data_IF_498014109591
#
_entry.id   IF_498014109591
#
_cell.length_a   1.000
_cell.length_b   1.000
_cell.length_c   1.000
_cell.angle_alpha   90.00
_cell.angle_beta   90.00
_cell.angle_gamma   90.00
#
_symmetry.space_group_name_H-M   'P 1'
#
loop_
_entity.id
_entity.type
_entity.pdbx_description
1 polymer ?
#
# COMPACT_ATOMS: atom_id res chain seq x y z
N UNK A 1 -5.86 19.83 9.27
CA UNK A 1 -4.76 20.02 7.95
C UNK A 1 -4.31 19.06 8.21
N UNK A 2 -2.82 19.52 8.86
CA UNK A 2 -1.57 18.85 8.95
C UNK A 2 -1.84 17.57 9.61
N UNK A 3 -2.70 17.38 11.14
CA UNK A 3 -2.52 16.39 11.41
C UNK A 3 -3.34 15.12 10.82
N UNK A 4 -4.50 15.59 9.92
CA UNK A 4 -5.28 15.05 9.14
C UNK A 4 -4.31 14.36 8.04
N UNK A 5 -3.64 14.86 7.20
CA UNK A 5 -2.78 14.11 6.65
C UNK A 5 -1.81 13.39 7.14
N UNK A 6 -1.51 13.54 7.88
CA UNK A 6 -0.31 11.97 8.78
C UNK A 6 -1.55 11.39 9.24
N UNK A 7 -2.76 11.40 9.59
CA UNK A 7 -3.85 10.24 10.01
C UNK A 7 -3.41 10.39 11.27
N UNK A 8 -3.42 11.72 12.05
CA UNK A 8 -3.15 11.42 13.96
C UNK A 8 -2.17 10.56 14.11
N UNK A 9 -1.19 10.23 13.30
CA UNK A 9 -0.15 9.04 13.97
C UNK A 9 0.47 10.14 14.84
N UNK A 10 0.84 9.75 16.41
CA UNK A 10 1.64 10.68 16.92
C UNK A 10 3.19 11.20 16.63
N UNK A 11 3.74 10.11 16.73
CA UNK A 11 5.31 10.31 16.32
C UNK A 11 5.13 10.97 14.75
N UNK A 12 4.34 10.81 13.58
CA UNK A 12 4.52 11.46 12.34
C UNK A 12 4.28 12.94 12.66
N UNK A 13 3.07 13.59 13.59
CA UNK A 13 2.82 14.83 14.07
C UNK A 13 3.91 15.29 14.77
N UNK A 14 4.67 14.69 15.82
CA UNK A 14 5.86 15.11 16.47
C UNK A 14 6.91 15.54 15.59
N UNK A 15 7.41 14.39 14.59
CA UNK A 15 8.07 14.92 13.40
C UNK A 15 7.76 15.91 12.69
N UNK A 16 6.25 15.95 12.06
CA UNK A 16 6.52 16.86 11.71
C UNK A 16 6.73 18.63 12.49
N UNK A 17 6.18 18.40 13.43
CA UNK A 17 6.66 19.73 14.38
C UNK A 17 7.58 20.14 14.34
N UNK A 18 8.55 19.14 14.80
CA UNK A 18 10.22 19.25 15.10
C UNK A 18 10.85 19.56 13.86
N UNK A 19 10.30 19.36 12.50
CA UNK A 19 11.05 19.83 11.29
C UNK A 19 10.30 21.05 10.89
N UNK A 20 9.01 21.62 11.43
CA UNK A 20 8.78 22.75 10.96
C UNK A 20 9.65 24.04 11.56
N UNK A 21 9.72 23.12 13.17
CA UNK A 21 10.32 23.87 14.19
C UNK A 21 12.41 24.22 13.55
N UNK A 22 12.92 23.23 13.03
CA UNK A 22 14.21 23.12 12.72
C UNK A 22 14.60 23.35 11.13
N UNK A 23 13.23 23.54 10.33
CA UNK A 23 14.10 24.15 9.13
C UNK A 23 13.18 25.46 8.83
N UNK A 24 14.35 26.08 8.43
CA UNK A 24 13.74 27.99 7.97
C UNK A 24 13.10 27.95 6.89
N UNK A 25 13.25 27.58 5.90
CA UNK A 25 11.85 27.29 4.86
C UNK A 25 10.95 26.29 5.09
N UNK A 26 10.46 25.71 5.65
CA UNK A 26 9.13 25.25 6.06
C UNK A 26 8.56 25.64 7.31
N UNK A 27 7.24 25.99 7.15
CA UNK A 27 6.06 26.60 7.73
C UNK A 27 4.92 25.69 7.74
N UNK A 28 4.49 26.32 8.47
CA UNK A 28 2.76 25.32 8.94
C UNK A 28 2.01 25.50 7.44
N UNK A 29 2.06 26.40 6.64
CA UNK A 29 1.14 27.21 6.05
C UNK A 29 1.81 25.90 4.35
N UNK A 30 3.34 25.78 4.53
CA UNK A 30 3.62 25.55 2.85
C UNK A 30 4.26 23.74 3.04
N UNK A 31 3.98 22.95 4.70
CA UNK A 31 4.48 21.72 4.94
C UNK A 31 3.90 20.78 4.84
N UNK A 32 2.53 20.83 3.82
CA UNK A 32 2.00 19.97 3.65
C UNK A 32 2.36 20.01 2.29
N UNK A 33 2.46 20.94 1.19
CA UNK A 33 3.31 20.60 -0.04
C UNK A 33 5.08 20.41 -0.25
N UNK A 34 5.82 20.65 0.73
CA UNK A 34 6.66 20.10 1.04
C UNK A 34 6.42 18.33 1.25
N UNK A 35 5.64 18.11 2.39
CA UNK A 35 5.41 16.92 2.56
C UNK A 35 5.44 16.06 1.24
N UNK A 36 4.43 16.28 0.66
CA UNK A 36 3.89 15.84 -0.96
C UNK A 36 5.35 15.84 -1.68
N UNK A 37 6.04 16.65 -1.47
CA UNK A 37 7.53 16.77 -2.66
C UNK A 37 8.19 15.99 -2.44
N UNK A 38 8.22 15.82 -0.97
CA UNK A 38 9.88 15.05 -0.25
C UNK A 38 9.42 13.74 0.83
N UNK A 39 8.38 13.15 0.14
CA UNK A 39 8.01 12.27 1.42
C UNK A 39 9.38 11.74 2.15
N UNK A 40 9.99 10.85 1.52
CA UNK A 40 11.07 10.15 1.66
C UNK A 40 12.05 10.59 2.30
N UNK A 41 12.14 12.25 2.77
CA UNK A 41 12.85 12.91 3.39
C UNK A 41 12.46 13.33 4.78
N UNK A 42 11.15 13.39 4.42
CA UNK A 42 10.27 13.79 5.80
C UNK A 42 10.22 12.34 6.57
N UNK A 43 9.78 11.32 6.06
CA UNK A 43 9.75 10.00 6.82
C UNK A 43 11.10 9.01 7.46
N UNK A 44 12.12 9.80 6.47
CA UNK A 44 13.14 9.72 7.13
C UNK A 44 13.99 10.60 8.24
N UNK A 45 13.10 11.47 8.69
CA UNK A 45 13.63 13.01 9.43
C UNK A 45 13.83 12.30 10.78
N UNK A 46 14.98 12.52 11.27
CA UNK A 46 15.42 12.02 12.34
C UNK A 46 15.41 13.37 13.91
N UNK A 47 14.17 13.48 15.04
CA UNK A 47 13.91 14.25 15.37
C UNK A 47 15.17 14.34 16.41
N UNK A 48 15.29 15.41 17.50
CA UNK A 48 15.98 15.85 18.36
C UNK A 48 15.27 15.42 19.44
N UNK A 49 15.19 14.37 20.07
CA UNK A 49 14.48 13.86 20.78
C UNK A 49 15.26 13.91 22.65
N UNK A 50 13.94 14.82 23.26
CA UNK A 50 14.60 14.57 24.56
C UNK A 50 14.85 12.88 25.78
N UNK A 51 13.89 12.18 25.34
CA UNK A 51 13.80 10.82 25.42
C UNK A 51 15.17 9.80 24.99
N UNK A 52 15.52 10.93 24.26
CA UNK A 52 16.81 9.61 23.77
C UNK A 52 16.34 8.83 22.52
N UNK A 53 14.89 8.81 21.61
CA UNK A 53 14.43 8.01 20.58
C UNK A 53 14.98 8.36 19.53
N UNK A 54 15.82 7.25 18.63
CA UNK A 54 16.86 7.57 17.89
C UNK A 54 16.36 7.55 16.36
N UNK A 55 15.28 6.56 16.50
CA UNK A 55 14.33 5.92 15.29
C UNK A 55 13.63 7.19 14.37
N UNK A 56 13.55 7.24 13.07
CA UNK A 56 12.19 7.73 12.36
C UNK A 56 11.48 7.46 12.55
N UNK A 57 10.16 7.49 11.51
CA UNK A 57 8.36 7.34 11.15
C UNK A 57 9.24 6.02 10.10
N UNK A 58 9.38 6.36 9.24
CA UNK A 58 10.11 5.06 8.51
C UNK A 58 10.80 3.64 8.96
N UNK A 59 11.88 4.16 9.81
CA UNK A 59 12.77 3.05 10.99
C UNK A 59 11.16 2.35 11.31
N UNK A 60 10.36 2.88 12.11
CA UNK A 60 9.75 2.61 13.46
C UNK A 60 8.74 1.16 12.20
N UNK A 61 8.26 1.91 11.04
CA UNK A 61 7.48 0.75 10.33
C UNK A 61 8.44 -0.19 9.60
N UNK A 62 9.31 0.49 8.92
CA UNK A 62 10.20 -0.87 8.39
C UNK A 62 10.64 -1.84 9.48
N UNK A 63 10.58 -1.99 10.90
CA UNK A 63 10.98 -3.29 11.68
C UNK A 63 9.70 -3.74 11.49
N UNK A 64 8.67 -3.49 11.74
CA UNK A 64 7.02 -4.22 11.25
C UNK A 64 7.01 -4.88 9.86
N UNK A 65 7.46 -4.14 8.59
CA UNK A 65 7.51 -4.65 7.56
C UNK A 65 8.81 -5.83 7.21
N UNK A 66 9.39 -5.67 7.86
CA UNK A 66 10.71 -6.44 7.51
C UNK A 66 10.19 -7.79 8.28
N UNK A 67 9.30 -8.19 9.36
CA UNK A 67 9.52 -9.43 9.78
C UNK A 67 8.23 -10.20 8.96
N UNK A 68 7.70 -9.53 7.82
CA UNK A 68 6.58 -9.92 6.77
C UNK A 68 7.66 -10.66 6.07
N UNK A 69 6.57 -11.88 5.58
CA UNK A 69 6.68 -13.06 4.38
C UNK A 69 7.06 -12.05 3.27
N UNK A 70 8.21 -12.65 2.17
CA UNK A 70 8.08 -11.85 1.15
C UNK A 70 6.79 -12.11 -0.16
N UNK A 71 5.80 -12.54 0.02
CA UNK A 71 4.48 -12.61 -0.52
C UNK A 71 3.66 -11.93 -0.03
N UNK A 72 3.54 -11.93 1.33
CA UNK A 72 2.87 -10.39 1.83
C UNK A 72 3.31 -9.25 2.08
N UNK A 73 4.92 -9.19 1.93
CA UNK A 73 5.40 -7.40 1.45
C UNK A 73 5.20 -7.36 0.07
N UNK A 74 4.56 -8.07 -0.74
CA UNK A 74 4.30 -7.83 -2.45
C UNK A 74 2.97 -7.54 -2.23
N UNK A 75 1.83 -8.57 -1.35
CA UNK A 75 1.02 -7.75 -1.64
C UNK A 75 0.36 -6.26 -1.08
N UNK A 76 0.95 -6.22 0.32
CA UNK A 76 0.64 -4.66 0.64
C UNK A 76 1.38 -3.56 -0.03
N UNK A 77 2.40 -4.15 -0.87
CA UNK A 77 2.97 -2.67 -1.88
C UNK A 77 2.11 -3.14 -2.95
N UNK A 78 1.17 -3.95 -3.24
CA UNK A 78 0.70 -3.41 -4.57
C UNK A 78 -0.49 -2.75 -4.01
N UNK A 79 -1.35 -3.33 -2.62
CA UNK A 79 -1.77 -2.30 -2.01
C UNK A 79 -1.61 -0.76 -2.23
N UNK A 80 -0.34 -0.46 -1.84
CA UNK A 80 -0.43 0.64 -1.66
C UNK A 80 -0.04 1.69 -2.91
N UNK A 81 -0.75 1.05 -4.33
CA UNK A 81 -1.02 1.88 -5.37
C UNK A 81 -2.82 1.57 -5.26
N UNK A 82 -3.87 1.57 -4.24
CA UNK A 82 -4.47 1.83 -4.21
C UNK A 82 -5.03 2.74 -3.70
N UNK A 83 -6.59 3.20 -3.60
CA UNK A 83 -6.63 3.81 -2.10
C UNK A 83 -6.46 3.43 -1.11
N UNK A 84 -5.80 3.91 0.11
CA UNK A 84 -5.69 3.52 1.49
C UNK A 84 -6.79 2.91 2.47
N UNK A 85 -7.88 3.21 1.95
CA UNK A 85 -8.94 2.65 2.36
C UNK A 85 -9.80 1.77 1.87
N UNK A 86 -10.49 0.82 2.36
CA UNK A 86 -11.88 0.36 1.52
C UNK A 86 -10.93 -0.13 0.55
N UNK A 87 -9.99 -1.00 0.81
CA UNK A 87 -9.73 -2.10 -0.84
C UNK A 87 -10.21 -3.35 -0.59
N UNK A 88 -11.21 -3.42 -1.43
CA UNK A 88 -12.05 -5.23 -1.24
C UNK A 88 -10.82 -6.27 -1.48
N UNK A 89 -11.16 -6.92 -1.02
CA UNK A 89 -10.22 -8.48 -1.20
C UNK A 89 -10.71 -8.73 -1.92
N UNK A 90 -12.27 -9.13 -2.39
CA UNK A 90 -12.92 -9.62 -3.38
C UNK A 90 -12.09 -9.13 -4.40
N UNK A 91 -11.55 -8.15 -4.93
CA UNK A 91 -10.96 -7.60 -6.08
C UNK A 91 -9.40 -8.92 -6.50
N UNK A 92 -8.77 -9.48 -5.30
CA UNK A 92 -7.94 -10.43 -5.65
C UNK A 92 -8.09 -11.34 -6.15
N UNK A 93 -9.74 -12.06 -5.32
CA UNK A 93 -9.94 -13.24 -6.05
C UNK A 93 -10.56 -13.00 -7.28
N UNK A 94 -11.48 -11.86 -7.56
CA UNK A 94 -11.61 -12.30 -9.18
C UNK A 94 -10.73 -11.64 -10.33
N UNK A 95 -9.35 -11.05 -9.40
CA UNK A 95 -8.48 -11.42 -10.44
C UNK A 95 -7.44 -12.75 -10.90
N UNK A 96 -7.41 -13.19 -9.44
CA UNK A 96 -7.27 -14.58 -9.63
C UNK A 96 -7.92 -15.80 -10.75
N UNK A 97 -9.25 -14.99 -10.61
CA UNK A 97 -9.97 -16.22 -11.62
C UNK A 97 -9.56 -15.84 -13.42
N UNK A 98 -9.25 -14.87 -13.67
CA UNK A 98 -8.59 -14.45 -14.61
C UNK A 98 -7.44 -15.46 -15.07
N UNK A 99 -8.28 -16.11 -15.61
CA UNK A 99 -7.02 -17.35 -16.66
C UNK A 99 -7.00 -16.56 -17.87
N UNK A 100 -5.65 -16.27 -18.46
CA UNK A 100 -5.47 -15.50 -19.53
C UNK A 100 -6.10 -16.28 -21.20
N UNK A 101 -6.62 -17.39 -20.91
CA UNK A 101 -7.44 -17.64 -22.11
C UNK A 101 -8.22 -16.84 -22.16
N UNK A 102 -8.63 -15.28 -21.79
CA UNK A 102 -9.43 -14.39 -22.23
C UNK A 102 -8.46 -13.50 -22.97
N UNK A 103 -7.28 -13.70 -23.19
CA UNK A 103 -6.21 -12.88 -23.52
C UNK A 103 -6.07 -13.80 -24.59
N UNK A 104 -5.63 -12.78 -26.57
CA UNK A 104 -5.02 -13.60 -27.07
C UNK A 104 -3.26 -14.71 -26.88
N UNK A 105 -3.26 -15.74 -27.30
CA UNK A 105 -2.16 -16.19 -27.21
C UNK A 105 -0.69 -15.48 -27.63
N UNK A 106 -0.83 -14.39 -28.67
CA UNK A 106 0.08 -13.72 -28.88
C UNK A 106 0.68 -12.57 -28.12
N UNK A 107 -0.31 -12.17 -26.59
CA UNK A 107 -0.25 -11.07 -26.03
C UNK A 107 0.03 -11.48 -24.53
N UNK A 108 0.05 -12.58 -24.52
CA UNK A 108 0.47 -13.41 -22.78
C UNK A 108 1.60 -13.69 -23.19
N UNK A 109 2.46 -13.99 -24.51
CA UNK A 109 4.00 -14.27 -24.30
C UNK A 109 4.83 -13.16 -24.43
N UNK A 110 4.27 -11.73 -25.01
CA UNK A 110 4.58 -10.33 -25.33
C UNK A 110 5.04 -9.61 -24.02
N UNK A 111 4.04 -9.90 -23.17
CA UNK A 111 4.23 -8.41 -21.93
C UNK A 111 4.93 -9.23 -20.84
N UNK A 112 6.29 -8.70 -20.18
CA UNK A 112 6.69 -9.05 -19.17
C UNK A 112 5.54 -9.22 -17.69
N UNK A 113 4.94 -8.08 -17.99
CA UNK A 113 4.04 -7.36 -16.85
C UNK A 113 3.16 -8.44 -16.37
N UNK A 114 2.75 -9.14 -17.38
CA UNK A 114 1.23 -10.50 -17.05
C UNK A 114 2.05 -11.78 -16.91
N UNK A 115 3.85 -11.83 -16.94
CA UNK A 115 4.21 -12.81 -16.35
C UNK A 115 4.23 -12.25 -14.49
N UNK A 116 5.11 -11.37 -14.27
CA UNK A 116 4.73 -10.75 -13.07
C UNK A 116 3.16 -10.69 -12.31
N UNK A 117 2.57 -10.22 -12.70
CA UNK A 117 1.30 -10.44 -12.43
C UNK A 117 0.91 -12.02 -12.55
N UNK A 118 0.49 -13.02 -13.35
CA UNK A 118 0.57 -14.43 -12.90
C UNK A 118 1.63 -15.35 -11.69
N UNK A 119 2.45 -14.41 -11.74
CA UNK A 119 3.65 -15.14 -10.84
C UNK A 119 2.97 -14.52 -9.06
N UNK A 120 3.01 -13.58 -9.35
CA UNK A 120 2.06 -12.69 -8.15
C UNK A 120 0.85 -13.74 -7.34
N UNK A 121 0.13 -13.65 -8.65
CA UNK A 121 -1.15 -14.49 -8.37
C UNK A 121 -0.86 -16.58 -8.00
N UNK A 122 0.04 -16.57 -8.39
CA UNK A 122 0.20 -17.74 -8.45
C UNK A 122 1.16 -17.95 -6.77
N UNK A 123 1.70 -17.10 -6.22
CA UNK A 123 2.23 -17.06 -4.82
C UNK A 123 0.63 -17.37 -3.87
N UNK A 124 -0.33 -17.42 -4.04
CA UNK A 124 -1.53 -17.21 -3.16
C UNK A 124 -2.43 -18.32 -3.57
N UNK A 125 -2.12 -19.05 -4.93
CA UNK A 125 -3.15 -20.21 -5.33
C UNK A 125 -2.56 -21.33 -4.60
N UNK A 126 -1.15 -21.31 -4.87
CA UNK A 126 -0.24 -22.59 -4.06
C UNK A 126 0.48 -22.75 -3.11
N UNK A 127 0.36 -21.59 -2.42
CA UNK A 127 1.39 -21.66 -0.88
C UNK A 127 0.35 -20.78 -0.07
N UNK A 128 0.10 -19.86 -0.01
CA UNK A 128 -0.84 -19.25 0.84
C UNK A 128 -1.98 -18.42 0.66
N UNK A 129 -3.18 -18.64 1.73
CA UNK A 129 -4.58 -17.49 0.79
C UNK A 129 -4.65 -15.93 1.20
N UNK A 130 -5.27 -15.40 0.87
CA UNK A 130 -4.96 -13.66 0.88
C UNK A 130 -5.54 -13.95 2.11
N UNK A 131 -6.30 -13.97 2.99
CA UNK A 131 -6.54 -13.91 4.03
C UNK A 131 -5.18 -14.83 5.69
N UNK A 132 -4.63 -15.18 4.80
CA UNK A 132 -3.39 -15.32 5.53
C UNK A 132 -2.36 -14.17 5.48
N UNK A 133 -1.75 -13.76 4.10
CA UNK A 133 -1.24 -12.06 4.47
C UNK A 133 -2.16 -11.38 5.23
N UNK A 134 -3.42 -11.30 5.09
CA UNK A 134 -4.47 -10.32 5.96
C UNK A 134 -4.01 -10.49 7.53
N UNK A 135 -4.22 -11.53 8.01
CA UNK A 135 -3.69 -12.19 9.05
C UNK A 135 -1.81 -11.94 9.79
N UNK A 136 -1.48 -11.99 8.60
CA UNK A 136 -0.25 -11.58 9.05
C UNK A 136 0.48 -10.28 9.13
N UNK A 137 -0.68 -9.31 8.50
CA UNK A 137 -0.64 -7.71 8.34
C UNK A 137 -1.06 -7.41 9.54
N UNK A 138 -2.11 -7.42 10.00
CA UNK A 138 -3.07 -7.15 11.36
C UNK A 138 -2.29 -7.94 12.18
N UNK A 139 -1.52 -8.91 12.76
CA UNK A 139 -0.97 -9.37 13.58
C UNK A 139 0.29 -8.03 13.89
N UNK A 140 1.15 -8.04 13.04
CA UNK A 140 1.88 -6.77 13.01
C UNK A 140 1.24 -5.03 13.29
N UNK A 141 -0.12 -5.16 13.31
CA UNK A 141 -1.11 -3.84 13.41
C UNK A 141 -0.32 -2.66 11.84
N UNK A 142 -0.36 -3.24 10.80
CA UNK A 142 0.02 -2.60 9.78
C UNK A 142 -0.91 -2.30 8.80
N UNK A 143 -2.27 -3.09 9.02
CA UNK A 143 -3.37 -2.94 8.30
C UNK A 143 -4.78 -3.08 9.39
N UNK A 144 -6.07 -2.44 8.56
CA UNK A 144 -7.18 -3.02 9.17
C UNK A 144 -7.75 -3.46 8.83
N UNK A 145 -8.13 -4.97 8.76
CA UNK A 145 -9.33 -5.93 8.07
C UNK A 145 -10.63 -5.63 8.66
N UNK A 146 -11.83 -4.91 7.73
CA UNK A 146 -13.25 -4.62 8.24
C UNK A 146 -14.04 -6.74 7.69
N UNK A 147 -14.37 -7.37 8.74
CA UNK A 147 -14.48 -8.69 8.12
C UNK A 147 -16.43 -8.48 7.69
N UNK A 148 -16.90 -7.66 7.61
CA UNK A 148 -18.58 -7.23 7.22
C UNK A 148 -18.16 -6.94 5.67
N UNK A 149 -17.42 -6.07 5.36
CA UNK A 149 -16.94 -5.37 4.56
C UNK A 149 -16.00 -5.82 3.56
N UNK A 150 -15.80 -6.96 3.98
CA UNK A 150 -14.52 -7.71 3.20
C UNK A 150 -13.46 -6.39 3.17
N UNK A 151 -13.05 -5.64 3.66
CA UNK A 151 -12.20 -4.80 3.19
C UNK A 151 -11.01 -4.28 3.71
N UNK A 152 -10.02 -3.76 3.65
CA UNK A 152 -8.59 -3.88 3.74
C UNK A 152 -8.28 -2.15 3.96
N UNK A 153 -7.63 -1.46 5.17
CA UNK A 153 -7.51 -0.34 5.33
C UNK A 153 -6.04 0.09 5.77
N UNK A 154 -5.10 0.50 5.00
CA UNK A 154 -3.72 1.25 5.90
C UNK A 154 -3.84 2.84 6.44
N UNK A 155 -3.42 2.85 7.40
CA UNK A 155 -3.31 3.99 8.04
C UNK A 155 -2.53 4.75 6.65
N UNK A 156 -2.52 6.24 6.52
CA UNK A 156 -2.22 7.27 5.52
C UNK A 156 -0.58 7.27 5.61
N UNK A 157 -0.24 7.46 6.42
CA UNK A 157 1.55 7.37 7.05
C UNK A 157 1.57 5.80 6.66
N UNK A 158 1.23 4.60 7.03
CA UNK A 158 2.15 3.14 6.49
C UNK A 158 1.51 2.98 5.49
N UNK A 159 0.36 3.26 4.20
CA UNK A 159 0.77 3.72 3.51
C UNK A 159 1.55 4.24 2.31
N UNK A 160 1.67 5.18 2.59
CA UNK A 160 3.10 6.50 2.35
C UNK A 160 4.53 5.31 2.67
N UNK A 161 4.81 5.12 3.52
CA UNK A 161 5.57 4.35 3.87
C UNK A 161 6.23 3.47 3.23
N UNK A 162 4.79 2.26 2.58
CA UNK A 162 4.79 1.54 2.12
C UNK A 162 4.91 1.43 0.40
N UNK A 163 4.64 2.24 0.13
CA UNK A 163 5.67 3.33 -1.20
C UNK A 163 6.93 3.66 -1.32
N UNK A 164 7.29 3.86 -0.37
CA UNK A 164 8.73 4.46 0.00
C UNK A 164 9.94 3.07 -0.28
N UNK A 165 9.01 1.40 0.42
CA UNK A 165 9.90 0.44 0.06
C UNK A 165 10.66 0.20 -1.38
N UNK A 166 9.42 0.51 -2.61
CA UNK A 166 9.61 -0.11 -3.44
C UNK A 166 10.97 0.62 -4.48
N UNK A 167 11.62 0.15 -4.98
CA UNK A 167 13.14 0.34 -5.58
C UNK A 167 12.32 0.50 -7.35
N UNK A 168 11.61 -0.42 -7.59
CA UNK A 168 10.88 0.05 -9.15
C UNK A 168 9.33 -0.12 -8.59
N UNK A 169 8.70 1.27 -8.56
CA UNK A 169 7.27 1.80 -8.39
C UNK A 169 6.40 1.27 -9.62
N UNK A 170 7.32 1.66 -11.13
CA UNK A 170 6.81 1.14 -12.25
C UNK A 170 5.77 -0.12 -12.38
N UNK A 171 6.81 -1.50 -12.31
CA UNK A 171 6.28 -2.50 -12.38
C UNK A 171 5.30 -2.99 -11.39
N UNK A 172 4.88 -2.62 -10.24
CA UNK A 172 4.18 -2.98 -9.48
C UNK A 172 3.16 -2.14 -9.34
N UNK A 173 2.69 -0.82 -10.05
CA UNK A 173 2.13 0.28 -10.58
C UNK A 173 1.62 -0.83 -11.37
N UNK A 174 1.90 -1.22 -12.59
CA UNK A 174 1.72 -2.46 -14.25
C UNK A 174 0.48 -3.32 -13.40
N UNK A 175 0.87 -4.18 -12.43
CA UNK A 175 0.58 -5.15 -11.62
C UNK A 175 -0.73 -4.50 -11.16
N UNK A 176 -0.92 -3.90 -10.39
CA UNK A 176 -2.03 -3.16 -9.66
C UNK A 176 -3.63 -2.64 -11.15
N UNK A 177 -3.00 -2.27 -11.68
CA UNK A 177 -3.78 -1.61 -13.18
C UNK A 177 -4.21 -2.76 -13.64
N UNK A 178 -3.26 -3.98 -13.74
CA UNK A 178 -4.41 -5.14 -14.75
C UNK A 178 -5.03 -5.75 -12.93
N UNK A 179 -4.48 -6.34 -12.19
CA UNK A 179 -5.38 -6.70 -10.61
C UNK A 179 -6.45 -5.93 -10.99
N UNK A 180 -6.72 -4.38 -11.33
CA UNK A 180 -8.11 -4.00 -11.53
C UNK A 180 -8.68 -4.11 -12.73
N UNK A 181 -7.90 -4.56 -14.50
CA UNK A 181 -8.29 -4.89 -15.14
C UNK A 181 -9.29 -6.03 -15.22
N UNK A 182 -8.30 -7.03 -14.40
CA UNK A 182 -8.94 -8.57 -14.89
C UNK A 182 -10.22 -8.33 -13.10
N UNK A 183 -9.86 -7.86 -12.87
CA UNK A 183 -11.24 -8.11 -11.11
C UNK A 183 -12.21 -7.66 -11.77
N UNK A 184 -12.81 -6.65 -13.15
CA UNK A 184 -13.88 -5.94 -13.82
C UNK A 184 -14.58 -6.87 -14.67
N UNK A 185 -15.78 -7.11 -14.38
CA UNK A 185 -16.44 -8.17 -15.40
C UNK A 185 -16.50 -7.56 -16.90
N UNK A 186 -16.17 -8.26 -18.07
CA UNK A 186 -16.27 -7.84 -18.89
C UNK A 186 -18.27 -7.85 -19.62
N UNK A 187 -18.92 -7.07 -19.40
CA UNK A 187 -20.08 -6.92 -19.03
C UNK A 187 -20.67 -6.51 -18.31
N UNK A 188 -21.03 -5.41 -18.22
CA UNK A 188 -22.56 -4.91 -17.00
C UNK A 188 -23.40 -5.54 -17.66
N UNK A 189 -24.03 -5.87 -16.70
CA UNK A 189 -25.18 -6.21 -16.36
C UNK A 189 -25.48 -5.36 -15.20
N UNK A 190 -26.58 -4.46 -15.02
CA UNK A 190 -27.17 -2.86 -14.54
C UNK A 190 -27.13 -3.55 -13.21
N UNK A 191 -27.11 -4.46 -12.08
CA UNK A 191 -27.12 -5.02 -11.16
C UNK A 191 -25.95 -4.62 -10.42
N UNK A 192 -24.46 -4.58 -11.27
CA UNK A 192 -23.61 -4.25 -10.18
C UNK A 192 -23.33 -2.77 -9.48
N UNK A 193 -23.84 -1.60 -9.98
CA UNK A 193 -23.66 -0.96 -9.23
C UNK A 193 -24.61 -0.17 -7.85
N UNK A 194 -24.69 -1.23 -7.28
CA UNK A 194 -25.59 -1.13 -6.04
C UNK A 194 -23.92 -1.27 -4.89
N UNK A 195 -23.39 -0.10 -4.95
CA UNK A 195 -22.66 -0.13 -3.65
C UNK A 195 -23.94 0.53 -2.89
N UNK A 196 -23.88 -0.11 -1.75
CA UNK A 196 -24.68 -0.05 -0.79
C UNK A 196 -24.00 0.34 0.42
#
# INVERSE_FOLDING_TARGET
DIVDALGYQALAVATAGAYIASTATCTLSNYLSLFKQRCKKFLNYKMKSLDGYQKTVFSAFQLSFDELSPSTKLFMQICAFFHHTAIPIELFYHASAFTGDDLSPEENEKTPVIKELNHFISLYLHNKSWDDAIDELSHLSLTMYDPDAKTLSFHPILHRCIQETLIDKNVVWHIAQLLLACATPFGSTEADYKFQ
#
